data_IF_840320279949
#
_entry.id   IF_840320279949
#
_cell.length_a   1.000
_cell.length_b   1.000
_cell.length_c   1.000
_cell.angle_alpha   90.00
_cell.angle_beta   90.00
_cell.angle_gamma   90.00
#
_symmetry.space_group_name_H-M   'P 1'
#
loop_
_entity.id
_entity.type
_entity.pdbx_description
1 polymer ?
#
# COMPACT_ATOMS: atom_id res chain seq x y z
N UNK A 1 -68.36 -7.03 -53.58
CA UNK A 1 -67.89 -7.47 -52.37
C UNK A 1 -66.88 -8.77 -52.34
N UNK A 2 -65.84 -9.20 -52.65
CA UNK A 2 -64.77 -9.80 -52.21
C UNK A 2 -63.79 -10.08 -51.07
N UNK A 3 -64.13 -10.87 -49.93
CA UNK A 3 -63.40 -10.90 -48.73
C UNK A 3 -61.73 -11.34 -49.01
N UNK A 4 -60.72 -10.47 -48.73
CA UNK A 4 -59.00 -10.77 -48.92
C UNK A 4 -59.11 -11.66 -47.86
N UNK A 5 -58.24 -12.67 -48.13
CA UNK A 5 -57.50 -13.67 -47.26
C UNK A 5 -56.32 -12.78 -46.00
N UNK A 6 -56.50 -12.86 -44.89
CA UNK A 6 -55.50 -11.86 -44.54
C UNK A 6 -54.38 -13.42 -44.27
N UNK A 7 -53.35 -12.51 -45.04
CA UNK A 7 -51.90 -13.40 -44.40
C UNK A 7 -51.22 -12.72 -43.92
N UNK A 8 -50.67 -13.42 -42.74
CA UNK A 8 -49.03 -12.89 -42.25
C UNK A 8 -49.65 -12.31 -40.83
N UNK A 9 -49.91 -13.11 -39.71
CA UNK A 9 -49.37 -13.13 -38.70
C UNK A 9 -48.13 -13.40 -38.08
N UNK A 10 -46.60 -12.98 -38.31
CA UNK A 10 -45.60 -14.00 -37.85
C UNK A 10 -45.69 -13.95 -36.73
N UNK A 11 -44.60 -15.07 -36.30
CA UNK A 11 -44.93 -15.72 -34.99
C UNK A 11 -43.85 -14.76 -33.93
N UNK A 12 -44.77 -14.56 -32.65
CA UNK A 12 -43.80 -13.63 -31.78
C UNK A 12 -42.31 -14.24 -31.92
N UNK A 13 -41.57 -12.75 -31.42
CA UNK A 13 -40.02 -13.51 -31.53
C UNK A 13 -39.74 -13.98 -29.84
N UNK A 14 -38.97 -14.81 -30.01
CA UNK A 14 -38.21 -15.74 -28.55
C UNK A 14 -38.25 -14.62 -27.55
N UNK A 15 -38.74 -15.61 -26.21
CA UNK A 15 -38.47 -15.00 -25.41
C UNK A 15 -36.83 -14.65 -24.69
N UNK A 16 -36.37 -13.95 -25.28
CA UNK A 16 -34.92 -13.47 -24.69
C UNK A 16 -34.89 -13.54 -22.98
N UNK A 17 -34.56 -14.23 -21.75
CA UNK A 17 -34.35 -14.39 -20.76
C UNK A 17 -34.22 -13.04 -20.50
N UNK A 18 -34.34 -12.42 -19.50
CA UNK A 18 -33.69 -10.81 -18.86
C UNK A 18 -32.16 -10.82 -19.14
N UNK A 19 -31.60 -10.49 -19.62
CA UNK A 19 -30.14 -10.42 -19.44
C UNK A 19 -30.36 -9.71 -18.22
N UNK A 20 -29.40 -9.82 -16.86
CA UNK A 20 -29.42 -8.94 -16.12
C UNK A 20 -28.43 -8.62 -16.32
N UNK A 21 -28.78 -6.86 -16.50
CA UNK A 21 -27.79 -5.96 -16.87
C UNK A 21 -27.02 -5.41 -15.79
N UNK A 22 -25.59 -5.87 -15.76
CA UNK A 22 -24.73 -4.98 -14.87
C UNK A 22 -25.28 -3.57 -14.43
N UNK A 23 -25.63 -3.08 -13.23
CA UNK A 23 -26.00 -1.88 -12.76
C UNK A 23 -24.68 -1.29 -13.51
N UNK A 24 -25.18 -0.05 -14.49
CA UNK A 24 -24.50 1.13 -15.11
C UNK A 24 -24.01 1.98 -13.94
N UNK A 25 -23.10 1.42 -13.64
CA UNK A 25 -22.08 2.25 -12.23
C UNK A 25 -21.85 3.78 -13.23
N UNK A 26 -22.21 5.04 -13.27
CA UNK A 26 -22.05 6.27 -13.66
C UNK A 26 -20.35 6.56 -12.89
N UNK A 27 -19.78 6.50 -14.12
CA UNK A 27 -18.06 7.05 -13.59
C UNK A 27 -17.60 7.28 -12.46
N UNK A 28 -17.20 6.79 -11.43
CA UNK A 28 -16.43 7.31 -10.34
C UNK A 28 -17.01 7.04 -8.93
N UNK A 29 -18.24 6.30 -8.39
CA UNK A 29 -18.47 5.80 -7.28
C UNK A 29 -17.77 4.26 -7.41
N UNK A 30 -17.04 4.27 -6.22
CA UNK A 30 -16.84 2.82 -5.88
C UNK A 30 -17.88 2.11 -5.45
N UNK A 31 -18.08 0.84 -6.39
CA UNK A 31 -19.01 -0.21 -5.72
C UNK A 31 -18.83 -1.33 -4.90
N UNK A 32 -18.68 -0.55 -3.47
CA UNK A 32 -18.32 -1.01 -2.53
C UNK A 32 -18.50 -1.90 -1.91
N UNK A 33 -20.07 -2.87 -2.78
CA UNK A 33 -20.76 -3.80 -1.61
C UNK A 33 -20.33 -4.93 -2.89
N UNK A 34 -19.49 -5.15 -3.73
CA UNK A 34 -19.50 -5.99 -5.20
C UNK A 34 -18.12 -6.97 -4.26
N UNK A 35 -18.70 -8.33 -3.52
CA UNK A 35 -17.69 -9.33 -3.51
C UNK A 35 -16.59 -9.20 -3.97
N UNK A 36 -15.34 -9.35 -3.46
CA UNK A 36 -14.06 -9.14 -3.86
C UNK A 36 -14.28 -10.62 -4.30
N UNK A 37 -12.91 -10.65 -5.82
CA UNK A 37 -12.75 -11.54 -5.92
C UNK A 37 -11.57 -12.70 -5.12
N UNK A 38 -11.68 -14.35 -5.12
CA UNK A 38 -10.76 -15.07 -4.25
C UNK A 38 -9.26 -14.35 -4.86
N UNK A 39 -9.08 -14.45 -5.88
CA UNK A 39 -7.96 -13.76 -6.54
C UNK A 39 -7.08 -12.17 -5.94
N UNK A 40 -8.09 -11.41 -6.02
CA UNK A 40 -8.31 -9.68 -5.09
C UNK A 40 -7.69 -10.20 -3.65
N UNK A 41 -8.57 -10.96 -2.90
CA UNK A 41 -8.15 -11.72 -1.66
C UNK A 41 -6.93 -11.80 -1.52
N UNK A 42 -6.36 -12.99 -2.30
CA UNK A 42 -5.18 -13.63 -2.25
C UNK A 42 -3.98 -12.68 -2.42
N UNK A 43 -4.24 -12.08 -3.25
CA UNK A 43 -3.23 -10.45 -3.23
C UNK A 43 -2.98 -9.49 -2.32
N UNK A 44 -4.07 -8.75 -1.52
CA UNK A 44 -4.04 -8.58 -0.04
C UNK A 44 -3.46 -9.13 0.80
N UNK A 45 -4.07 -10.49 0.98
CA UNK A 45 -3.13 -11.38 2.26
C UNK A 45 -1.30 -11.71 1.87
N UNK A 46 -1.04 -11.93 0.52
CA UNK A 46 -0.02 -12.04 0.20
C UNK A 46 0.60 -10.61 0.47
N UNK A 47 0.07 -9.41 0.15
CA UNK A 47 0.65 -8.08 0.85
C UNK A 47 1.17 -8.25 2.28
N UNK A 48 0.21 -8.39 2.58
CA UNK A 48 0.14 -8.49 4.04
C UNK A 48 0.77 -8.79 4.83
N UNK A 49 1.48 -10.21 4.34
CA UNK A 49 2.44 -10.96 4.89
C UNK A 49 4.28 -10.35 4.30
N UNK A 50 4.50 -9.39 3.62
CA UNK A 50 5.34 -9.13 3.08
C UNK A 50 6.27 -8.37 4.50
N UNK A 51 5.38 -7.29 5.46
CA UNK A 51 5.90 -6.60 6.36
C UNK A 51 6.42 -7.43 8.10
N UNK A 52 5.65 -9.17 8.09
CA UNK A 52 6.13 -9.93 9.15
C UNK A 52 7.17 -10.41 8.60
N UNK A 53 7.38 -10.87 7.36
CA UNK A 53 8.46 -11.61 6.92
C UNK A 53 9.61 -10.79 6.89
N UNK A 54 9.85 -9.48 6.33
CA UNK A 54 10.56 -8.40 6.57
C UNK A 54 10.98 -8.23 8.08
N UNK A 55 9.97 -8.04 9.17
CA UNK A 55 10.48 -7.81 10.73
C UNK A 55 11.48 -9.35 11.06
N UNK A 56 10.79 -10.66 10.36
CA UNK A 56 11.42 -11.50 10.60
C UNK A 56 12.88 -11.78 10.13
N UNK A 57 13.21 -11.17 9.15
CA UNK A 57 14.22 -10.99 8.00
C UNK A 57 15.46 -10.10 8.99
N UNK A 58 14.26 -9.51 9.03
CA UNK A 58 15.78 -7.81 10.18
C UNK A 58 16.66 -8.87 11.25
N UNK A 59 15.35 -9.86 12.13
CA UNK A 59 16.48 -10.47 12.94
C UNK A 59 17.47 -11.43 12.43
N UNK A 60 17.79 -11.46 11.17
CA UNK A 60 18.34 -12.85 10.94
C UNK A 60 19.50 -12.21 10.15
N UNK A 61 19.68 -10.35 9.71
CA UNK A 61 20.71 -9.52 9.23
C UNK A 61 21.19 -9.23 9.89
N UNK A 62 20.53 -8.57 11.50
CA UNK A 62 21.20 -8.02 12.14
C UNK A 62 22.20 -8.65 13.44
N UNK A 63 22.11 -10.39 13.60
CA UNK A 63 22.04 -10.81 14.20
C UNK A 63 21.82 -11.29 15.54
N UNK A 64 20.52 -10.12 15.62
CA UNK A 64 19.90 -10.29 17.05
C UNK A 64 18.03 -11.04 16.84
N UNK A 65 18.00 -11.73 17.50
CA UNK A 65 16.99 -12.56 17.65
C UNK A 65 15.96 -12.11 18.50
N UNK A 66 15.81 -11.03 18.86
CA UNK A 66 14.40 -10.39 19.39
C UNK A 66 13.24 -9.62 18.61
N UNK A 67 12.97 -10.65 17.95
CA UNK A 67 11.62 -10.33 17.00
C UNK A 67 10.59 -8.90 17.80
N UNK A 68 10.63 -9.31 19.14
CA UNK A 68 9.95 -7.93 19.42
C UNK A 68 10.28 -6.83 19.67
N UNK A 69 11.54 -6.45 19.69
CA UNK A 69 12.31 -5.14 19.40
C UNK A 69 12.33 -4.62 18.35
N UNK A 70 13.07 -5.73 17.15
CA UNK A 70 12.45 -5.30 15.84
C UNK A 70 10.78 -4.96 15.19
N UNK A 71 9.69 -5.30 15.47
CA UNK A 71 8.74 -5.53 15.68
C UNK A 71 8.26 -4.01 16.05
N UNK A 72 8.70 -3.32 17.22
CA UNK A 72 8.70 -2.26 17.87
C UNK A 72 8.92 -0.95 16.94
N UNK A 73 10.15 -1.44 16.12
CA UNK A 73 11.29 -0.71 15.64
C UNK A 73 10.51 -0.21 14.17
N UNK A 74 9.63 -1.51 14.00
CA UNK A 74 9.20 -0.77 12.34
C UNK A 74 7.56 -0.43 12.54
N UNK A 75 7.04 -0.64 13.84
CA UNK A 75 6.01 0.18 14.60
C UNK A 75 5.97 1.19 14.36
N UNK A 76 7.36 2.14 15.15
CA UNK A 76 7.63 3.68 15.23
C UNK A 76 8.05 4.18 13.33
N UNK A 77 8.94 3.47 13.28
CA UNK A 77 8.93 3.78 11.75
C UNK A 77 7.79 3.74 11.07
N UNK A 78 6.66 2.95 11.20
CA UNK A 78 5.63 2.96 10.61
C UNK A 78 4.57 4.16 10.83
N UNK A 79 4.08 4.18 12.00
CA UNK A 79 3.41 5.48 13.06
C UNK A 79 4.08 7.20 12.54
N UNK A 80 5.44 7.13 12.07
CA UNK A 80 6.03 8.05 11.82
C UNK A 80 5.89 8.04 9.97
N UNK A 81 6.24 7.31 9.40
CA UNK A 81 5.63 6.96 8.15
C UNK A 81 4.25 7.99 8.07
N UNK A 82 3.82 7.58 8.94
CA UNK A 82 1.68 7.91 8.68
C UNK A 82 1.40 9.16 8.63
N UNK A 83 2.15 10.14 9.43
CA UNK A 83 2.28 11.35 9.72
C UNK A 83 2.13 12.15 8.48
N UNK A 84 3.50 12.21 7.81
CA UNK A 84 3.55 13.27 6.33
C UNK A 84 2.78 12.06 5.66
N UNK A 85 3.23 10.71 5.47
CA UNK A 85 3.14 9.77 3.67
C UNK A 85 1.63 9.93 3.89
N UNK A 86 0.71 10.37 5.19
CA UNK A 86 -0.85 10.45 4.21
C UNK A 86 -1.04 11.23 3.09
N UNK A 87 -0.31 12.41 2.29
CA UNK A 87 -0.51 12.74 1.60
C UNK A 87 -0.07 11.85 -0.31
N UNK A 88 0.81 10.30 0.03
CA UNK A 88 1.58 9.47 -1.21
C UNK A 88 0.37 8.82 -1.37
N UNK A 89 -1.24 8.98 -1.13
CA UNK A 89 -2.37 8.20 -1.52
C UNK A 89 -3.37 9.11 -1.49
N UNK A 90 -3.22 10.63 -1.86
CA UNK A 90 -4.60 10.90 -2.09
C UNK A 90 -4.53 11.38 -3.68
N UNK A 91 -5.71 10.40 -3.99
CA UNK A 91 -6.38 10.36 -5.11
C UNK A 91 -7.42 11.45 -5.41
N UNK A 92 -7.29 12.87 -6.09
CA UNK A 92 -8.23 13.59 -6.65
C UNK A 92 -9.37 12.61 -7.30
N UNK A 93 -10.87 13.39 -6.89
CA UNK A 93 -11.96 12.76 -7.83
C UNK A 93 -12.12 13.47 -8.90
N UNK A 94 -11.71 14.86 -9.30
CA UNK A 94 -11.44 15.80 -10.36
C UNK A 94 -10.51 16.90 -10.02
N UNK A 95 -9.34 17.20 -10.30
CA UNK A 95 -8.70 18.22 -9.86
C UNK A 95 -8.34 18.65 -11.05
N UNK A 96 -8.99 19.74 -11.17
CA UNK A 96 -8.46 20.78 -12.57
C UNK A 96 -7.44 22.24 -12.24
N UNK A 97 -6.62 22.64 -12.95
CA UNK A 97 -5.83 23.86 -12.44
C UNK A 97 -4.71 23.71 -11.23
N UNK A 98 -5.02 25.09 -10.16
CA UNK A 98 -4.33 25.34 -9.39
C UNK A 98 -4.07 23.77 -8.28
N UNK A 99 -5.27 23.26 -8.00
CA UNK A 99 -5.66 22.16 -7.16
C UNK A 99 -4.50 20.79 -7.23
N UNK A 100 -4.52 20.61 -8.82
CA UNK A 100 -3.43 19.56 -8.89
C UNK A 100 -2.08 19.80 -9.00
N UNK A 101 -1.57 21.09 -8.63
CA UNK A 101 -0.26 21.39 -8.64
C UNK A 101 0.00 21.63 -7.49
N UNK A 102 -0.34 21.88 -6.33
CA UNK A 102 -0.83 21.87 -4.90
C UNK A 102 -0.96 20.35 -4.79
N UNK A 103 -1.36 19.34 -5.19
CA UNK A 103 -1.66 18.03 -4.87
C UNK A 103 0.08 16.94 -5.10
N UNK A 104 0.22 17.79 -6.55
CA UNK A 104 1.32 17.18 -7.35
C UNK A 104 2.23 17.85 -5.97
N UNK A 105 2.60 19.03 -5.67
CA UNK A 105 3.47 19.09 -4.70
C UNK A 105 3.47 19.05 -3.08
N UNK A 106 2.34 18.31 -2.95
CA UNK A 106 2.34 17.57 -1.70
C UNK A 106 3.00 16.35 -1.86
N UNK A 107 2.10 15.80 -2.93
CA UNK A 107 3.18 14.09 -3.11
C UNK A 107 4.40 14.24 -3.41
N UNK A 108 5.00 15.00 -4.10
CA UNK A 108 6.50 15.56 -3.96
C UNK A 108 7.42 15.59 -2.90
N UNK A 109 6.87 16.59 -2.18
CA UNK A 109 7.11 17.15 -0.56
C UNK A 109 7.34 15.91 0.34
N UNK A 110 5.96 14.85 0.05
CA UNK A 110 5.79 13.73 1.34
C UNK A 110 6.82 12.13 0.27
N UNK A 111 7.21 12.28 -0.77
CA UNK A 111 7.95 11.77 -1.31
C UNK A 111 9.55 11.56 -0.51
N UNK A 112 9.94 12.81 -0.70
CA UNK A 112 10.71 13.67 -0.06
C UNK A 112 11.28 13.48 1.52
N UNK A 113 10.13 13.61 2.25
CA UNK A 113 10.24 14.01 3.84
C UNK A 113 9.80 12.40 4.31
N UNK A 114 8.83 11.29 3.74
CA UNK A 114 8.35 10.84 4.65
C UNK A 114 9.80 9.54 4.93
N UNK A 115 10.35 9.45 3.81
CA UNK A 115 11.57 8.29 4.11
C UNK A 115 12.33 8.82 5.86
N UNK A 116 13.10 9.66 5.59
CA UNK A 116 13.55 10.33 6.75
C UNK A 116 13.39 10.36 8.37
N UNK A 117 11.96 10.65 7.88
CA UNK A 117 10.62 11.06 8.69
C UNK A 117 10.57 9.38 9.59
N UNK A 118 10.23 8.28 8.86
CA UNK A 118 10.26 6.90 9.52
C UNK A 118 11.26 6.40 9.73
N UNK A 119 12.80 6.84 9.01
CA UNK A 119 13.99 6.02 9.58
C UNK A 119 14.33 6.76 10.68
N UNK A 120 13.63 8.12 11.32
CA UNK A 120 14.24 8.45 12.60
C UNK A 120 13.40 7.78 13.45
N UNK A 121 12.24 7.43 13.14
CA UNK A 121 11.52 6.57 14.19
C UNK A 121 11.92 5.42 14.47
N UNK A 122 12.55 4.59 13.46
CA UNK A 122 13.07 3.30 13.67
C UNK A 122 14.21 3.02 14.19
N UNK A 123 15.12 3.94 13.55
CA UNK A 123 16.87 4.29 14.18
C UNK A 123 16.36 4.96 15.51
N UNK A 124 15.41 5.93 16.17
CA UNK A 124 15.30 6.17 17.45
C UNK A 124 14.99 5.33 18.48
N UNK A 125 14.03 4.65 18.20
CA UNK A 125 13.50 3.03 19.09
C UNK A 125 14.55 2.23 18.43
N UNK A 126 15.48 2.25 17.77
CA UNK A 126 16.68 0.99 17.92
C UNK A 126 17.69 1.35 18.70
N UNK A 127 18.24 2.40 18.58
CA UNK A 127 18.85 2.78 19.68
C UNK A 127 18.23 2.99 21.10
N UNK A 128 17.06 3.03 21.38
CA UNK A 128 16.40 2.90 22.51
C UNK A 128 16.48 1.15 23.05
N UNK A 129 15.97 0.30 21.73
CA UNK A 129 16.02 -0.92 22.35
C UNK A 129 17.10 -1.70 22.72
N UNK A 130 18.31 -1.51 21.54
CA UNK A 130 19.70 -2.11 21.31
C UNK A 130 21.09 -1.32 21.61
N UNK A 131 20.87 -0.48 22.04
CA UNK A 131 21.83 0.72 23.00
C UNK A 131 23.62 0.27 21.99
N UNK A 132 23.61 -0.08 21.35
CA UNK A 132 24.93 -0.66 20.31
C UNK A 132 25.60 -0.22 19.46
N UNK A 133 24.66 0.98 18.37
CA UNK A 133 24.84 1.17 16.95
C UNK A 133 26.90 1.93 17.26
N UNK A 134 27.68 1.37 16.76
CA UNK A 134 29.15 2.01 16.73
C UNK A 134 29.22 3.24 16.01
N UNK A 135 28.16 2.75 15.01
CA UNK A 135 28.13 4.34 13.92
C UNK A 135 26.75 4.81 13.63
N UNK A 136 26.36 5.39 14.66
CA UNK A 136 24.79 6.20 14.58
C UNK A 136 24.14 6.75 13.35
N UNK A 137 25.17 7.16 12.49
CA UNK A 137 25.12 7.66 11.46
C UNK A 137 24.68 6.76 10.48
N UNK A 138 25.32 5.66 9.94
CA UNK A 138 25.41 4.59 9.38
C UNK A 138 24.56 3.80 9.21
N UNK A 139 23.85 3.72 11.30
CA UNK A 139 22.93 2.82 10.92
C UNK A 139 21.35 3.57 10.70
N UNK A 140 21.77 5.39 10.80
CA UNK A 140 20.38 6.57 10.37
C UNK A 140 20.18 6.02 8.78
N UNK A 141 21.51 5.74 8.42
CA UNK A 141 21.25 6.08 6.85
C UNK A 141 21.00 4.37 6.20
N UNK A 142 21.87 3.71 7.13
CA UNK A 142 20.78 2.45 6.72
C UNK A 142 18.70 2.28 6.60
N UNK A 143 18.77 2.48 7.60
CA UNK A 143 17.43 3.11 7.98
C UNK A 143 16.70 3.63 6.86
N UNK A 144 17.39 5.10 6.65
CA UNK A 144 16.80 5.99 5.77
C UNK A 144 16.52 5.09 4.00
N UNK A 145 17.93 4.21 3.41
CA UNK A 145 18.18 3.16 2.49
C UNK A 145 16.65 2.83 2.50
N UNK A 146 16.83 1.98 3.65
CA UNK A 146 15.30 0.91 3.73
C UNK A 146 13.88 1.55 3.69
N UNK A 147 13.66 2.53 4.59
CA UNK A 147 12.53 3.35 4.47
C UNK A 147 12.49 3.46 3.22
N UNK A 148 13.26 4.02 1.87
CA UNK A 148 13.26 4.89 0.73
C UNK A 148 12.32 2.90 -0.50
N UNK A 149 13.42 2.71 0.18
CA UNK A 149 12.80 1.00 -0.63
C UNK A 149 11.75 0.54 -0.28
N UNK A 150 11.15 0.74 1.01
CA UNK A 150 10.11 0.74 1.47
C UNK A 150 9.01 1.25 1.08
N UNK A 151 9.10 2.19 0.85
CA UNK A 151 8.18 3.85 0.28
C UNK A 151 7.51 3.22 -1.12
N UNK A 152 9.14 3.06 -1.99
CA UNK A 152 8.49 2.68 -2.83
C UNK A 152 7.70 1.26 -3.51
N UNK A 153 7.71 0.53 -2.75
CA UNK A 153 7.67 -0.95 -2.86
C UNK A 153 6.02 -0.80 -1.91
N UNK A 154 5.68 0.01 -1.25
CA UNK A 154 4.38 0.50 -0.92
C UNK A 154 3.34 1.01 -1.52
N UNK A 155 4.27 2.41 -2.42
CA UNK A 155 3.24 2.98 -3.45
C UNK A 155 3.05 2.17 -4.21
N UNK A 156 3.97 0.95 -5.37
CA UNK A 156 3.81 0.21 -6.11
C UNK A 156 2.43 -0.82 -5.38
N UNK A 157 2.67 -1.53 -4.15
CA UNK A 157 1.79 -2.30 -3.71
C UNK A 157 0.12 -1.19 -3.16
N UNK A 158 0.29 -0.81 -2.80
CA UNK A 158 -0.95 0.25 -2.78
C UNK A 158 -1.36 0.24 -4.40
N UNK A 159 -1.16 1.03 -5.14
CA UNK A 159 -1.78 1.20 -6.65
C UNK A 159 -1.76 -0.34 -7.41
N UNK A 160 -0.76 -0.72 -7.20
CA UNK A 160 -1.70 -2.75 -8.00
C UNK A 160 -2.77 -3.16 -7.19
N UNK A 161 -2.74 -3.26 -5.53
CA UNK A 161 -3.88 -3.55 -5.45
C UNK A 161 -5.25 -2.65 -5.23
N UNK A 162 -5.08 -1.52 -5.81
CA UNK A 162 -5.99 -0.50 -5.90
C UNK A 162 -6.98 -0.74 -7.58
N UNK A 163 -5.70 -0.97 -8.28
CA UNK A 163 -5.65 -1.94 -9.98
C UNK A 163 -6.86 -2.91 -9.28
N UNK A 164 -6.96 -4.07 -8.88
CA UNK A 164 -7.59 -5.10 -8.73
C UNK A 164 -8.64 -4.83 -7.87
N UNK A 165 -9.00 -4.53 -6.90
CA UNK A 165 -9.74 -4.42 -6.19
C UNK A 165 -11.09 -2.81 -6.19
N UNK A 166 -10.68 -1.72 -6.69
CA UNK A 166 -11.15 -0.83 -7.42
C UNK A 166 -10.97 0.41 -6.21
N UNK A 167 -11.76 1.06 -6.30
CA UNK A 167 -11.40 2.49 -5.30
C UNK A 167 -12.39 2.16 -4.34
N UNK A 168 -12.39 0.67 -3.55
CA UNK A 168 -13.21 0.44 -2.06
C UNK A 168 -12.70 1.13 -0.85
N UNK A 169 -13.48 1.62 -0.33
CA UNK A 169 -13.26 2.92 0.65
C UNK A 169 -12.92 1.94 1.77
N UNK A 170 -13.29 0.75 1.67
CA UNK A 170 -13.18 -0.14 3.16
C UNK A 170 -11.57 -1.10 2.81
N UNK A 171 -11.23 -1.00 1.80
CA UNK A 171 -9.60 -1.47 1.35
C UNK A 171 -8.72 -0.45 1.64
N UNK A 172 -9.11 0.77 0.80
CA UNK A 172 -8.12 1.88 1.22
C UNK A 172 -7.14 2.20 2.39
N UNK A 173 -7.95 2.06 3.90
CA UNK A 173 -6.81 1.89 5.07
C UNK A 173 -6.55 0.79 4.69
N UNK A 174 -7.13 -0.18 4.94
CA UNK A 174 -5.94 -1.51 4.53
C UNK A 174 -4.40 -1.36 3.63
N UNK A 175 -4.63 -0.71 2.40
CA UNK A 175 -3.68 -0.45 1.46
C UNK A 175 -2.50 0.31 2.19
N UNK A 176 -3.65 1.77 2.58
CA UNK A 176 -2.61 2.77 3.23
C UNK A 176 -2.00 2.38 4.78
N UNK A 177 -2.49 1.07 5.27
CA UNK A 177 -1.53 0.73 6.17
C UNK A 177 -0.60 -0.49 6.21
N UNK A 178 -0.80 -0.73 5.16
CA UNK A 178 0.34 -1.91 4.26
C UNK A 178 1.50 -1.22 3.38
N UNK A 179 1.01 0.20 3.06
CA UNK A 179 1.80 1.14 2.41
C UNK A 179 3.05 1.60 4.21
N UNK A 180 2.40 1.74 4.55
CA UNK A 180 3.08 2.73 5.54
C UNK A 180 4.11 1.59 6.39
N UNK A 181 3.49 0.50 6.64
CA UNK A 181 3.97 -1.18 7.26
C UNK A 181 5.24 -1.40 6.24
N UNK A 182 5.10 -1.49 5.55
CA UNK A 182 6.43 -1.55 4.13
C UNK A 182 7.44 -0.55 4.11
N UNK A 183 7.29 0.80 4.44
CA UNK A 183 8.04 1.39 4.96
C UNK A 183 8.87 1.77 6.34
N UNK A 184 8.33 1.44 7.57
CA UNK A 184 8.49 1.07 8.82
C UNK A 184 9.51 -0.62 8.54
N UNK A 185 9.02 -1.55 8.04
CA UNK A 185 9.67 -2.39 8.12
C UNK A 185 10.68 -2.41 7.06
N UNK A 186 10.92 -1.41 6.16
CA UNK A 186 11.86 -1.56 5.02
C UNK A 186 13.05 -0.72 5.94
N UNK A 187 12.56 0.43 6.60
CA UNK A 187 13.41 0.88 7.62
C UNK A 187 14.48 0.24 8.82
N UNK A 188 13.77 -1.03 8.82
CA UNK A 188 13.78 -2.01 10.35
C UNK A 188 14.92 -2.67 9.99
N UNK A 189 14.54 -3.51 8.70
CA UNK A 189 15.90 -3.94 7.97
C UNK A 189 16.92 -3.55 7.48
N UNK A 190 17.25 -1.63 6.98
CA UNK A 190 18.53 -1.28 6.63
C UNK A 190 18.77 -0.86 8.24
N UNK A 191 18.05 -0.27 9.47
CA UNK A 191 18.98 -0.28 10.51
C UNK A 191 19.65 -1.27 10.72
N UNK A 192 19.08 -2.76 11.17
CA UNK A 192 19.63 -4.13 11.19
C UNK A 192 20.73 -4.52 10.44
N UNK A 193 20.64 -4.17 9.33
CA UNK A 193 21.83 -4.24 8.40
C UNK A 193 23.26 -3.53 8.27
N UNK A 194 22.80 -2.20 8.98
CA UNK A 194 24.08 -1.24 8.90
C UNK A 194 24.74 -1.10 10.50
N UNK A 195 23.74 -1.46 11.18
CA UNK A 195 24.09 -1.45 12.89
C UNK A 195 24.97 -2.63 12.86
N UNK A 196 25.26 -3.37 12.50
CA UNK A 196 26.28 -4.88 12.58
C UNK A 196 27.57 -4.45 12.34
N UNK A 197 28.57 -5.35 13.14
CA UNK A 197 29.93 -5.23 12.10
C UNK A 197 29.92 -6.01 11.53
N UNK A 198 30.90 -5.49 10.19
CA UNK A 198 31.57 -5.88 9.50
C UNK A 198 32.47 -7.07 10.45
N UNK A 199 32.52 -8.70 10.00
CA UNK A 199 33.35 -9.26 10.09
C UNK A 199 35.14 -9.01 9.85
N UNK A 200 35.82 -8.42 10.73
CA UNK A 200 37.13 -8.25 10.46
C UNK A 200 38.02 -9.83 10.47
N UNK A 201 38.12 -10.18 9.17
CA UNK A 201 38.59 -11.27 8.61
C UNK A 201 40.17 -11.01 9.11
#
# INVERSE_FOLDING_TARGET
>A
MRDAPFLDAAPPPPAVPPRQLRPFIPHGEPYTEAPLSAGTWAAHGGVALLPLGTVWAATRVGGDTRLGANAAEAAAGTVLASLPGRFLFVHPSYPLGRQMELEVGAFGATMVVTPPIAALGTWGMGEVAFGDSQDRGHAYLGALGGATVGMLLGIAAHEGLRHLAGTSERLDFLRQYLAFSLIGSGATVGYQWSRTPTPRH
#
